data_IF_315584918159
#
_entry.id   IF_315584918159
#
_cell.length_a   1.000
_cell.length_b   1.000
_cell.length_c   1.000
_cell.angle_alpha   90.00
_cell.angle_beta   90.00
_cell.angle_gamma   90.00
#
_symmetry.space_group_name_H-M   'P 1'
#
loop_
_entity.id
_entity.type
_entity.pdbx_description
1 polymer ?
#
# COMPACT_ATOMS: atom_id res chain seq x y z
N UNK A 1 27.72 -26.53 8.44
CA UNK A 1 27.42 -25.42 8.70
C UNK A 1 25.44 -25.56 9.07
N UNK A 2 25.01 -25.30 10.43
CA UNK A 2 23.34 -25.60 10.68
C UNK A 2 22.87 -24.47 10.74
N UNK A 3 21.38 -24.22 10.07
CA UNK A 3 20.42 -23.41 9.80
C UNK A 3 18.75 -23.72 9.40
N UNK A 4 18.58 -23.26 10.17
CA UNK A 4 16.89 -23.34 10.29
C UNK A 4 16.53 -21.80 9.36
N UNK A 5 16.64 -22.01 8.39
CA UNK A 5 16.44 -20.94 7.05
C UNK A 5 15.40 -20.13 6.58
N UNK A 6 13.81 -21.58 7.41
CA UNK A 6 12.22 -21.23 8.03
C UNK A 6 12.12 -20.32 8.63
N UNK A 7 13.39 -20.07 9.66
CA UNK A 7 12.89 -18.91 10.88
C UNK A 7 13.74 -18.14 10.83
N UNK A 8 14.22 -17.42 9.29
CA UNK A 8 15.10 -16.32 9.33
C UNK A 8 13.66 -15.25 8.67
N UNK A 9 13.54 -14.12 9.06
CA UNK A 9 12.62 -13.21 8.34
C UNK A 9 12.60 -13.08 6.99
N UNK A 10 11.75 -12.01 6.21
CA UNK A 10 12.00 -12.18 4.99
C UNK A 10 13.02 -11.46 4.52
N UNK A 11 13.65 -10.55 4.88
CA UNK A 11 14.96 -9.15 4.74
C UNK A 11 16.16 -10.22 5.68
N UNK A 12 15.85 -11.21 6.26
CA UNK A 12 17.26 -11.84 7.04
C UNK A 12 17.33 -13.13 5.56
N UNK A 13 16.30 -13.65 5.14
CA UNK A 13 17.00 -14.63 3.98
C UNK A 13 17.36 -14.01 2.76
N UNK A 14 16.70 -13.12 2.80
CA UNK A 14 17.39 -11.67 1.30
C UNK A 14 18.59 -11.57 1.51
N UNK A 15 19.22 -10.83 2.81
CA UNK A 15 20.23 -10.25 3.12
C UNK A 15 21.43 -11.65 2.95
N UNK A 16 20.58 -12.84 4.03
CA UNK A 16 21.95 -14.18 3.65
C UNK A 16 21.98 -14.63 2.37
N UNK A 17 21.24 -15.18 1.25
CA UNK A 17 21.02 -15.36 0.33
C UNK A 17 22.10 -14.04 -0.75
N UNK A 18 21.81 -12.88 -0.47
CA UNK A 18 22.42 -11.63 -1.19
C UNK A 18 24.29 -11.85 -1.05
N UNK A 19 24.21 -11.77 0.44
CA UNK A 19 25.87 -11.88 1.29
C UNK A 19 26.59 -13.08 0.50
N UNK A 20 26.44 -14.15 0.38
CA UNK A 20 26.57 -15.48 -0.24
C UNK A 20 26.81 -15.30 -1.39
N UNK A 21 25.67 -14.87 -2.68
CA UNK A 21 26.07 -14.55 -3.49
C UNK A 21 27.59 -13.53 -4.00
N UNK A 22 27.57 -12.49 -3.12
CA UNK A 22 28.28 -11.48 -3.53
C UNK A 22 29.46 -12.14 -3.04
N UNK A 23 29.47 -12.75 -1.73
CA UNK A 23 31.08 -13.66 -1.30
C UNK A 23 30.96 -14.67 -2.78
N UNK A 24 30.77 -15.13 -3.17
CA UNK A 24 31.31 -16.09 -4.44
C UNK A 24 31.21 -15.39 -5.26
N UNK A 25 30.95 -14.29 -5.49
CA UNK A 25 31.37 -13.32 -7.19
C UNK A 25 32.82 -12.64 -6.18
N UNK A 26 32.98 -12.66 -5.49
CA UNK A 26 34.42 -11.39 -5.12
C UNK A 26 35.49 -11.86 -5.70
N UNK A 27 35.89 -12.83 -6.68
CA UNK A 27 37.05 -13.41 -7.32
C UNK A 27 37.55 -13.97 -6.43
N UNK A 28 37.51 -13.81 -4.92
CA UNK A 28 38.52 -14.74 -4.21
C UNK A 28 38.23 -16.36 -4.00
N UNK A 29 37.46 -16.66 -5.17
CA UNK A 29 37.52 -18.21 -4.48
C UNK A 29 37.07 -18.77 -6.17
N UNK A 30 37.97 -18.99 -6.83
CA UNK A 30 38.00 -19.77 -8.16
C UNK A 30 37.44 -21.20 -8.23
N UNK A 31 37.06 -21.86 -6.93
CA UNK A 31 36.56 -22.74 -7.22
C UNK A 31 35.01 -23.03 -6.90
N UNK A 32 34.03 -21.85 -6.97
CA UNK A 32 33.22 -21.85 -6.92
C UNK A 32 32.62 -20.82 -8.31
N UNK A 33 33.06 -20.13 -9.06
CA UNK A 33 33.27 -19.47 -10.18
C UNK A 33 32.55 -20.22 -11.53
N UNK A 34 31.49 -19.35 -11.60
CA UNK A 34 30.58 -20.36 -12.61
C UNK A 34 29.97 -21.21 -12.22
N UNK A 35 29.75 -21.78 -11.10
CA UNK A 35 29.29 -23.30 -10.57
C UNK A 35 27.24 -22.78 -10.42
N UNK A 36 26.64 -24.03 -11.32
CA UNK A 36 25.50 -24.23 -11.96
C UNK A 36 24.48 -24.24 -10.40
N UNK A 37 24.87 -24.30 -9.47
CA UNK A 37 24.08 -23.93 -7.96
C UNK A 37 24.55 -22.13 -7.64
N UNK A 38 25.26 -21.77 -7.96
CA UNK A 38 25.38 -20.04 -8.04
C UNK A 38 23.81 -19.13 -8.69
N UNK A 39 24.52 -20.16 -10.15
CA UNK A 39 23.80 -19.29 -10.95
C UNK A 39 21.97 -19.53 -10.67
N UNK A 40 21.99 -20.60 -10.25
CA UNK A 40 20.48 -21.06 -9.29
C UNK A 40 19.60 -20.15 -8.40
N UNK A 41 21.07 -19.60 -7.51
CA UNK A 41 20.94 -19.45 -6.17
C UNK A 41 20.49 -17.75 -6.69
N UNK A 42 21.23 -17.20 -7.52
CA UNK A 42 21.05 -16.01 -8.43
C UNK A 42 19.76 -15.67 -9.05
N UNK A 43 19.19 -16.30 -9.64
CA UNK A 43 17.95 -16.32 -10.30
C UNK A 43 16.89 -16.16 -9.50
N UNK A 44 16.86 -16.83 -8.61
CA UNK A 44 15.65 -17.40 -7.43
C UNK A 44 15.84 -16.18 -6.29
N UNK A 45 16.84 -15.43 -6.16
CA UNK A 45 17.50 -14.45 -5.84
C UNK A 45 16.56 -12.90 -5.88
N UNK A 46 16.86 -13.08 -7.36
CA UNK A 46 16.70 -11.70 -7.99
C UNK A 46 15.30 -11.60 -8.08
N UNK A 47 14.62 -12.61 -8.03
CA UNK A 47 12.98 -12.82 -8.25
C UNK A 47 12.82 -12.22 -7.01
N UNK A 48 13.01 -12.64 -5.74
CA UNK A 48 12.96 -12.47 -4.27
C UNK A 48 13.28 -11.08 -3.81
N UNK A 49 14.66 -10.88 -4.49
CA UNK A 49 14.91 -8.85 -4.20
C UNK A 49 13.82 -7.95 -4.79
N UNK A 50 13.21 -8.37 -5.83
CA UNK A 50 12.37 -7.57 -6.28
C UNK A 50 10.98 -7.51 -5.10
N UNK A 51 10.35 -7.98 -4.29
CA UNK A 51 9.65 -8.41 -3.59
C UNK A 51 9.74 -8.10 -2.04
N UNK A 52 11.16 -8.64 -1.49
CA UNK A 52 11.30 -8.72 -0.28
C UNK A 52 10.63 -7.32 0.43
N UNK A 53 11.04 -6.38 0.12
CA UNK A 53 10.94 -4.85 0.55
C UNK A 53 9.44 -4.14 -0.03
N UNK A 54 8.53 -5.00 -0.96
CA UNK A 54 6.78 -4.63 -1.53
C UNK A 54 6.49 -4.14 -0.54
N UNK A 55 5.79 -3.09 -0.88
CA UNK A 55 4.71 -2.85 0.18
C UNK A 55 3.17 -3.31 -0.05
N UNK A 56 2.78 -3.79 0.61
CA UNK A 56 1.18 -4.38 0.64
C UNK A 56 0.36 -3.64 -0.06
N UNK A 57 0.32 -2.33 0.65
CA UNK A 57 -0.46 -1.33 0.10
C UNK A 57 0.49 -0.12 -0.17
N UNK A 58 -0.48 1.25 -1.11
CA UNK A 58 -0.03 2.59 -1.49
C UNK A 58 0.63 3.12 -0.55
N UNK A 59 0.44 2.93 0.90
CA UNK A 59 0.51 3.85 2.30
C UNK A 59 -0.50 5.28 1.81
N UNK A 60 -1.34 5.43 0.64
CA UNK A 60 -2.75 6.67 0.79
C UNK A 60 -3.61 6.38 1.74
N UNK A 61 -3.72 5.62 2.25
CA UNK A 61 -5.02 5.76 3.11
C UNK A 61 -5.38 6.41 4.67
N UNK A 62 -4.43 7.31 4.60
CA UNK A 62 -4.23 8.24 5.89
C UNK A 62 -5.02 9.72 4.81
N UNK A 63 -4.22 9.94 3.81
CA UNK A 63 -4.36 10.92 2.74
C UNK A 63 -6.53 11.01 1.98
N UNK A 64 -6.18 9.78 1.60
CA UNK A 64 -7.68 9.58 1.16
C UNK A 64 -8.98 9.92 2.41
N UNK A 65 -8.49 8.83 3.46
CA UNK A 65 -9.38 9.56 4.49
C UNK A 65 -9.46 11.19 4.88
N UNK A 66 -8.31 11.77 4.97
CA UNK A 66 -8.22 13.34 5.20
C UNK A 66 -9.07 13.97 3.99
N UNK A 67 -8.79 13.55 2.38
CA UNK A 67 -9.55 14.64 1.62
C UNK A 67 -11.70 13.55 1.81
N UNK A 68 -11.63 12.61 2.13
CA UNK A 68 -12.77 12.04 2.38
C UNK A 68 -13.61 13.20 3.36
N UNK A 69 -12.68 13.26 4.75
CA UNK A 69 -13.52 14.16 5.40
C UNK A 69 -13.59 15.47 5.27
N UNK A 70 -12.95 16.06 4.51
CA UNK A 70 -12.89 17.68 3.98
C UNK A 70 -14.43 17.49 3.00
N UNK A 71 -14.38 16.40 1.92
CA UNK A 71 -15.60 16.41 1.60
C UNK A 71 -16.85 16.46 1.76
N UNK A 72 -16.85 15.40 3.08
CA UNK A 72 -18.15 15.21 4.20
C UNK A 72 -18.32 16.33 4.57
N UNK A 73 -17.43 17.28 5.37
CA UNK A 73 -17.70 18.56 5.80
C UNK A 73 -18.02 19.43 4.97
N UNK A 74 -17.91 19.99 3.84
CA UNK A 74 -18.65 20.61 2.93
C UNK A 74 -19.63 20.38 2.39
N UNK A 75 -19.63 19.04 2.13
CA UNK A 75 -21.91 18.57 2.08
C UNK A 75 -22.55 18.78 3.28
N UNK A 76 -21.52 18.12 4.34
CA UNK A 76 -21.97 18.60 5.63
C UNK A 76 -22.91 20.50 5.74
N UNK A 77 -21.98 21.04 5.91
CA UNK A 77 -22.04 22.73 5.61
C UNK A 77 -23.14 22.83 4.81
N UNK A 78 -23.49 22.50 3.39
CA UNK A 78 -24.10 23.25 2.72
C UNK A 78 -25.58 22.45 3.14
N UNK A 79 -25.63 21.71 3.52
CA UNK A 79 -27.00 20.69 3.77
C UNK A 79 -27.23 21.71 5.13
N UNK A 80 -26.49 21.68 5.96
CA UNK A 80 -27.00 22.24 7.20
C UNK A 80 -27.42 23.81 6.81
N UNK A 81 -26.96 24.55 6.12
CA UNK A 81 -27.01 25.75 5.60
C UNK A 81 -28.50 25.68 5.39
N UNK A 82 -28.72 24.97 4.35
CA UNK A 82 -30.30 24.94 3.45
C UNK A 82 -30.94 24.14 4.77
N UNK A 83 -30.72 23.36 5.65
CA UNK A 83 -31.96 22.86 6.52
C UNK A 83 -32.55 23.84 6.82
N UNK A 84 -31.44 24.75 8.01
CA UNK A 84 -31.35 26.21 8.53
C UNK A 84 -32.36 27.31 7.67
N UNK A 85 -32.16 27.43 6.71
CA UNK A 85 -32.26 28.66 5.83
C UNK A 85 -34.12 28.80 5.25
N UNK A 86 -34.03 27.16 5.12
CA UNK A 86 -35.75 27.03 4.75
C UNK A 86 -36.62 26.89 5.57
N UNK A 87 -36.29 26.81 7.43
CA UNK A 87 -37.28 27.47 7.97
C UNK A 87 -37.66 28.81 8.74
N UNK A 88 -36.52 29.68 8.02
CA UNK A 88 -36.75 30.92 8.17
C UNK A 88 -38.19 31.31 7.06
N UNK A 89 -39.43 31.13 7.03
CA UNK A 89 -40.36 31.69 6.68
C UNK A 89 -40.34 33.19 6.04
N UNK A 90 -40.32 34.06 7.03
CA UNK A 90 -40.00 35.36 7.01
C UNK A 90 -38.77 35.76 6.49
N UNK A 91 -37.41 34.81 5.76
CA UNK A 91 -36.53 35.74 5.50
C UNK A 91 -36.95 35.21 3.51
N UNK A 92 -36.45 36.35 3.00
CA UNK A 92 -36.61 36.29 1.49
C UNK A 92 -35.62 35.08 1.33
N UNK A 93 -36.52 34.38 -0.20
CA UNK A 93 -35.76 33.00 -0.77
C UNK A 93 -36.04 31.52 0.49
N UNK A 94 -36.74 31.73 1.21
CA UNK A 94 -36.68 30.40 1.77
C UNK A 94 -36.97 29.70 1.44
N UNK A 95 -37.80 29.46 0.10
CA UNK A 95 -38.73 28.35 -1.09
C UNK A 95 -37.43 27.81 -1.55
N UNK A 96 -36.55 28.96 -2.12
CA UNK A 96 -35.65 28.55 -2.92
C UNK A 96 -34.25 27.34 -1.92
N UNK A 97 -34.15 27.82 -0.48
CA UNK A 97 -33.44 26.88 -0.08
C UNK A 97 -34.38 25.46 0.39
N UNK A 98 -35.69 25.54 0.69
CA UNK A 98 -36.20 24.43 0.59
C UNK A 98 -36.44 23.61 -0.46
N UNK A 99 -36.33 24.04 -1.65
CA UNK A 99 -36.27 23.19 -3.15
C UNK A 99 -35.18 22.64 -3.10
N UNK A 100 -33.68 23.67 -2.85
CA UNK A 100 -32.58 22.59 -3.26
C UNK A 100 -32.78 21.94 -2.17
N UNK A 101 -32.99 22.43 -0.66
CA UNK A 101 -33.02 20.42 0.05
C UNK A 101 -33.61 19.56 -0.29
N UNK A 102 -34.77 20.20 -0.53
CA UNK A 102 -35.17 18.89 -1.19
C UNK A 102 -34.36 17.62 -2.42
N UNK A 103 -33.98 18.70 -2.89
CA UNK A 103 -32.55 17.92 -4.05
C UNK A 103 -31.64 16.82 -3.03
N UNK A 104 -31.03 17.40 -2.17
CA UNK A 104 -30.26 16.81 -1.23
C UNK A 104 -31.07 15.81 -0.76
N UNK A 105 -32.19 15.63 -0.08
CA UNK A 105 -33.45 14.60 0.21
C UNK A 105 -33.10 13.31 -1.00
N UNK A 106 -33.46 13.44 -2.16
CA UNK A 106 -33.14 13.14 -2.96
C UNK A 106 -32.16 11.95 -3.20
N UNK A 107 -31.10 12.27 -3.13
CA UNK A 107 -29.56 11.71 -2.89
C UNK A 107 -29.19 10.92 -1.82
N UNK A 108 -29.91 11.21 -0.42
CA UNK A 108 -30.02 10.87 0.85
C UNK A 108 -29.31 11.93 1.87
N UNK A 109 -29.76 12.38 2.79
CA UNK A 109 -29.52 13.24 3.51
C UNK A 109 -27.87 12.13 4.54
N UNK A 110 -28.16 11.25 3.92
CA UNK A 110 -26.78 10.47 5.30
C UNK A 110 -25.85 10.17 4.27
N UNK A 111 -25.61 11.13 2.82
CA UNK A 111 -24.20 10.52 1.77
C UNK A 111 -23.13 10.55 2.16
N UNK A 112 -22.84 11.36 3.27
CA UNK A 112 -21.60 11.38 4.28
C UNK A 112 -20.71 10.41 5.10
N UNK A 113 -21.77 9.11 5.25
CA UNK A 113 -21.63 7.93 5.83
C UNK A 113 -21.67 6.87 5.04
N UNK A 114 -22.05 7.30 3.62
CA UNK A 114 -21.73 5.77 2.81
C UNK A 114 -20.55 5.23 2.82
N UNK A 115 -20.57 4.38 2.09
CA UNK A 115 -19.14 3.59 1.61
C UNK A 115 -18.59 4.80 0.51
N UNK A 116 -17.39 4.85 0.28
CA UNK A 116 -16.63 5.67 -0.77
C UNK A 116 -16.75 5.14 -1.86
N UNK A 117 -17.34 4.30 -2.65
CA UNK A 117 -18.05 4.13 -3.76
C UNK A 117 -19.24 4.39 -4.03
N UNK A 118 -20.41 4.54 -3.22
CA UNK A 118 -21.56 4.77 -2.91
C UNK A 118 -21.74 6.30 -2.88
N UNK A 119 -20.96 6.58 -2.01
CA UNK A 119 -21.24 7.81 -1.46
C UNK A 119 -20.58 9.05 -3.38
N UNK A 120 -19.13 8.57 -3.82
CA UNK A 120 -18.46 9.38 -4.82
C UNK A 120 -19.83 9.04 -5.73
N UNK A 121 -20.51 8.13 -6.23
CA UNK A 121 -21.41 7.86 -6.98
C UNK A 121 -22.58 8.95 -6.81
N UNK A 122 -22.98 8.63 -5.72
CA UNK A 122 -24.43 9.51 -5.61
C UNK A 122 -23.75 11.21 -5.49
N UNK A 123 -22.47 11.35 -4.58
CA UNK A 123 -21.75 12.99 -4.94
C UNK A 123 -22.28 13.35 -6.24
N UNK A 124 -21.96 13.00 -7.21
CA UNK A 124 -21.32 13.22 -8.56
C UNK A 124 -22.46 13.54 -9.00
N UNK A 125 -23.75 12.85 -8.72
CA UNK A 125 -25.07 13.33 -9.52
C UNK A 125 -25.84 14.09 -8.41
N UNK A 126 -25.33 14.26 -7.50
CA UNK A 126 -25.90 15.28 -6.34
C UNK A 126 -25.42 16.93 -7.27
N UNK A 127 -24.13 16.95 -7.58
CA UNK A 127 -23.18 18.10 -8.04
C UNK A 127 -23.87 18.24 -9.73
N UNK A 128 -24.12 17.30 -10.43
CA UNK A 128 -24.48 17.27 -11.75
C UNK A 128 -25.91 17.96 -11.62
N UNK A 129 -27.06 17.46 -10.55
CA UNK A 129 -28.23 17.70 -10.40
C UNK A 129 -28.19 19.39 -10.23
N UNK A 130 -27.29 20.29 -9.14
CA UNK A 130 -27.09 21.29 -8.40
C UNK A 130 -26.59 21.84 -9.61
N UNK A 131 -26.23 21.95 -10.80
CA UNK A 131 -25.49 22.15 -11.67
C UNK A 131 -26.15 22.79 -12.76
N UNK A 132 -27.26 21.99 -12.83
CA UNK A 132 -28.69 22.25 -13.93
C UNK A 132 -28.87 23.85 -13.48
N UNK A 133 -29.44 24.49 -14.91
CA UNK A 133 -29.69 25.98 -15.09
C UNK A 133 -30.68 26.42 -13.81
N UNK A 134 -31.70 25.49 -13.48
CA UNK A 134 -32.77 25.99 -12.76
C UNK A 134 -32.30 25.68 -11.23
N UNK A 135 -31.21 24.94 -11.00
CA UNK A 135 -30.79 24.86 -9.80
C UNK A 135 -29.84 25.64 -9.59
N UNK A 136 -28.64 25.96 -10.16
CA UNK A 136 -27.82 27.46 -10.29
C UNK A 136 -28.09 28.56 -10.39
N UNK A 137 -29.29 29.21 -11.14
CA UNK A 137 -30.14 30.18 -10.65
C UNK A 137 -30.57 30.21 -8.96
N UNK A 138 -31.12 29.33 -8.23
CA UNK A 138 -31.67 29.01 -6.71
C UNK A 138 -30.20 29.49 -5.94
N UNK A 139 -28.97 28.75 -6.30
CA UNK A 139 -27.93 28.74 -5.84
C UNK A 139 -27.01 30.21 -5.61
N UNK A 140 -27.35 31.01 -6.66
CA UNK A 140 -26.98 32.51 -7.21
C UNK A 140 -27.86 33.23 -6.09
N UNK A 141 -29.21 32.85 -6.24
CA UNK A 141 -30.10 33.77 -5.32
C UNK A 141 -30.29 33.82 -3.85
N UNK A 142 -29.28 32.55 -3.19
CA UNK A 142 -28.58 32.17 -2.23
C UNK A 142 -27.33 32.44 -1.89
N UNK A 143 -26.53 33.08 -2.69
CA UNK A 143 -25.12 33.47 -2.43
C UNK A 143 -24.06 31.86 -2.06
N UNK A 144 -24.77 30.95 -2.80
CA UNK A 144 -23.87 29.76 -2.61
C UNK A 144 -23.02 29.55 -3.40
N UNK A 145 -22.58 29.84 -4.49
CA UNK A 145 -22.06 29.64 -5.81
C UNK A 145 -20.24 29.06 -5.64
N UNK A 146 -19.97 29.82 -4.42
CA UNK A 146 -18.69 29.17 -3.81
C UNK A 146 -18.33 27.88 -2.91
N UNK A 147 -19.57 27.90 -2.40
CA UNK A 147 -19.81 26.71 -1.23
C UNK A 147 -20.19 25.27 -2.26
N UNK A 148 -20.86 25.43 -3.70
CA UNK A 148 -20.99 24.90 -4.57
C UNK A 148 -19.52 23.92 -5.03
N UNK A 149 -18.66 25.23 -5.47
CA UNK A 149 -17.54 25.10 -5.86
C UNK A 149 -16.58 24.62 -5.07
N UNK A 150 -16.40 24.65 -4.14
CA UNK A 150 -15.58 24.49 -2.92
C UNK A 150 -16.08 22.20 -2.91
N UNK A 151 -17.12 22.32 -2.42
CA UNK A 151 -17.83 20.81 -2.41
C UNK A 151 -17.43 20.13 -3.93
N UNK A 152 -17.54 20.71 -4.52
CA UNK A 152 -17.02 19.95 -5.80
C UNK A 152 -15.45 19.61 -6.43
N UNK A 153 -15.20 20.91 -5.75
CA UNK A 153 -13.22 20.69 -5.56
C UNK A 153 -12.86 19.49 -4.78
N UNK A 154 -13.18 19.17 -3.41
CA UNK A 154 -13.24 18.57 -2.59
C UNK A 154 -13.80 16.95 -2.70
N UNK A 155 -14.77 16.87 -3.56
CA UNK A 155 -15.46 15.37 -4.46
C UNK A 155 -14.41 15.19 -5.21
N UNK A 156 -13.82 16.04 -6.51
CA UNK A 156 -12.42 15.80 -7.22
C UNK A 156 -11.52 15.59 -6.69
N UNK A 157 -10.83 15.95 -6.19
CA UNK A 157 -9.74 15.61 -5.08
C UNK A 157 -9.69 14.32 -4.56
N UNK A 158 -11.03 13.95 -3.94
CA UNK A 158 -11.19 12.84 -2.80
C UNK A 158 -11.03 11.57 -4.38
N UNK A 159 -11.64 12.01 -5.74
CA UNK A 159 -11.77 10.58 -6.73
C UNK A 159 -10.43 10.72 -7.38
N UNK A 160 -9.52 11.65 -7.82
CA UNK A 160 -8.19 11.41 -8.08
C UNK A 160 -7.83 10.84 -7.11
N UNK A 161 -7.38 10.89 -5.75
CA UNK A 161 -6.63 10.03 -4.82
C UNK A 161 -7.06 8.47 -4.72
N UNK A 162 -8.03 8.31 -4.36
CA UNK A 162 -9.17 7.29 -4.44
C UNK A 162 -8.22 6.24 -5.59
N UNK A 163 -8.79 6.88 -6.77
CA UNK A 163 -8.39 6.31 -8.03
C UNK A 163 -6.56 5.79 -7.89
N UNK A 164 -6.34 7.20 -7.57
CA UNK A 164 -4.62 6.70 -7.71
C UNK A 164 -4.20 5.51 -6.79
N UNK A 165 -4.47 5.35 -5.23
CA UNK A 165 -4.77 4.68 -4.62
C UNK A 165 -5.06 3.28 -5.11
N UNK A 166 -6.41 3.21 -6.09
CA UNK A 166 -6.69 2.33 -6.39
C UNK A 166 -5.58 1.20 -7.57
N UNK A 167 -5.04 1.96 -7.93
CA UNK A 167 -4.59 1.81 -8.85
C UNK A 167 -3.24 1.22 -8.76
N UNK A 168 -2.20 2.15 -7.53
CA UNK A 168 -1.33 1.19 -7.35
C UNK A 168 -1.68 0.21 -6.64
N UNK A 169 -2.31 -0.12 -5.55
CA UNK A 169 -3.13 -1.39 -5.04
C UNK A 169 -3.33 -2.37 -5.67
N UNK A 170 -3.85 -1.93 -7.22
CA UNK A 170 -3.58 -2.96 -8.10
C UNK A 170 -2.50 -3.80 -8.62
N UNK A 171 -1.86 -2.67 -8.64
CA UNK A 171 -0.31 -3.19 -9.86
C UNK A 171 0.25 -3.47 -8.75
N UNK A 172 -0.10 -3.76 -7.05
CA UNK A 172 0.91 -4.08 -5.82
C UNK A 172 0.43 -5.34 -6.11
N UNK A 173 -0.68 -6.32 -6.53
CA UNK A 173 -1.67 -7.01 -6.15
C UNK A 173 -1.24 -7.98 -7.34
N UNK A 174 -0.40 -7.54 -8.70
CA UNK A 174 0.12 -8.06 -9.80
C UNK A 174 1.19 -8.93 -9.68
N UNK A 175 2.12 -8.09 -8.54
CA UNK A 175 3.72 -8.42 -8.33
C UNK A 175 3.23 -9.89 -7.32
N UNK A 176 4.14 -10.93 -7.52
CA UNK A 176 4.08 -11.98 -6.40
C UNK A 176 4.69 -11.46 -5.24
N UNK A 177 4.12 -12.45 -4.25
CA UNK A 177 4.37 -11.63 -2.86
C UNK A 177 5.51 -12.41 -2.59
N UNK A 178 6.59 -12.09 -1.52
CA UNK A 178 7.94 -12.85 -1.23
C UNK A 178 7.74 -14.12 -0.34
N UNK A 179 6.54 -14.39 0.39
CA UNK A 179 6.05 -15.56 0.40
C UNK A 179 5.83 -16.69 -0.41
N UNK A 180 5.11 -15.98 -1.39
CA UNK A 180 4.76 -17.04 -2.62
C UNK A 180 6.13 -17.60 -3.01
N UNK A 181 7.42 -16.98 -2.90
CA UNK A 181 8.55 -17.22 -3.82
C UNK A 181 9.59 -17.52 -2.70
N UNK A 182 9.13 -17.54 -1.28
CA UNK A 182 10.06 -17.68 -0.55
C UNK A 182 11.14 -19.09 -0.31
N UNK A 183 9.82 -20.49 -0.54
CA UNK A 183 10.22 -21.53 -0.38
C UNK A 183 11.13 -22.28 -1.87
N UNK A 184 10.98 -21.11 -3.22
CA UNK A 184 11.89 -21.58 -3.63
C UNK A 184 13.30 -21.16 -3.30
N UNK A 185 13.46 -19.98 -2.76
CA UNK A 185 15.06 -19.38 -2.22
C UNK A 185 15.20 -20.32 -1.17
N UNK A 186 14.52 -20.10 -0.50
CA UNK A 186 15.24 -21.44 0.86
C UNK A 186 15.78 -22.17 0.33
N UNK A 187 15.07 -23.35 -0.30
CA UNK A 187 15.48 -24.54 -1.24
C UNK A 187 16.89 -24.23 -2.13
N UNK A 188 16.82 -23.30 -3.01
CA UNK A 188 18.29 -22.93 -3.31
C UNK A 188 18.87 -23.01 -2.78
N UNK A 189 19.07 -22.13 -1.67
CA UNK A 189 19.99 -21.41 -0.62
C UNK A 189 20.38 -22.78 0.37
N UNK A 190 19.79 -23.68 0.55
CA UNK A 190 19.98 -24.80 1.51
C UNK A 190 20.48 -25.89 0.39
N UNK A 191 20.55 -25.94 -0.64
CA UNK A 191 21.24 -27.03 -1.55
C UNK A 191 22.63 -26.30 -1.84
N UNK A 192 22.50 -25.15 -1.44
CA UNK A 192 23.99 -24.59 -2.16
C UNK A 192 24.79 -24.55 -0.50
N UNK A 193 24.06 -23.86 0.19
CA UNK A 193 24.91 -24.49 1.88
C UNK A 193 25.58 -25.87 2.25
N UNK A 194 24.75 -27.04 1.58
CA UNK A 194 24.48 -28.00 1.29
C UNK A 194 25.95 -28.59 0.74
N UNK A 195 25.95 -28.21 -0.55
CA UNK A 195 27.62 -28.21 -1.18
C UNK A 195 28.68 -27.83 -0.62
N UNK A 196 28.58 -26.59 0.18
CA UNK A 196 29.82 -26.43 0.82
C UNK A 196 30.17 -27.22 1.92
N UNK A 197 28.62 -27.97 3.01
CA UNK A 197 29.10 -28.29 4.01
C UNK A 197 29.68 -29.73 3.18
N UNK A 198 29.57 -29.74 2.27
CA UNK A 198 30.38 -31.50 1.60
C UNK A 198 31.98 -30.97 1.13
N UNK A 199 31.98 -30.23 0.41
CA UNK A 199 33.09 -29.31 -0.33
C UNK A 199 34.06 -28.98 1.35
N UNK A 200 33.92 -28.45 2.55
CA UNK A 200 34.40 -28.28 3.39
C UNK A 200 36.22 -28.66 3.54
N UNK A 201 36.51 -29.93 3.20
CA UNK A 201 37.24 -30.94 3.51
C UNK A 201 38.22 -31.02 2.17
N UNK A 202 37.93 -30.28 0.80
CA UNK A 202 38.51 -30.44 -0.12
C UNK A 202 39.02 -28.94 -0.79
N UNK A 203 40.49 -29.29 -0.79
CA UNK A 203 41.62 -28.28 -1.60
C UNK A 203 40.86 -27.33 -2.15
N UNK A 204 41.30 -25.96 -1.55
CA UNK A 204 40.50 -24.76 -2.37
C UNK A 204 39.19 -24.29 -1.75
N UNK A 205 38.33 -25.68 -0.95
CA UNK A 205 37.31 -24.79 -0.67
C UNK A 205 36.90 -24.32 1.20
N UNK A 206 37.90 -24.68 1.33
CA UNK A 206 38.09 -24.44 3.08
C UNK A 206 37.68 -23.13 3.63
N UNK A 207 38.50 -22.16 3.08
CA UNK A 207 38.57 -20.41 3.46
C UNK A 207 37.03 -19.70 2.82
N UNK A 208 36.35 -20.79 1.81
CA UNK A 208 35.19 -20.08 1.30
C UNK A 208 33.76 -20.66 1.81
N UNK A 209 33.71 -22.02 2.62
CA UNK A 209 32.84 -22.49 3.50
C UNK A 209 33.37 -21.43 4.93
N UNK A 210 34.40 -21.26 5.21
CA UNK A 210 34.53 -20.37 6.76
C UNK A 210 33.92 -19.23 6.73
N UNK A 211 34.33 -18.41 5.30
CA UNK A 211 33.67 -17.04 5.54
C UNK A 211 31.66 -17.17 5.26
N UNK A 212 31.28 -18.33 4.20
CA UNK A 212 30.27 -18.28 4.31
C UNK A 212 29.44 -18.63 5.96
N UNK A 213 30.17 -19.84 6.22
CA UNK A 213 29.66 -20.27 7.27
C UNK A 213 28.92 -18.58 8.51
N UNK A 214 30.38 -18.09 8.42
CA UNK A 214 29.82 -16.59 9.42
C UNK A 214 29.18 -15.83 8.97
N UNK A 215 28.81 -15.91 8.13
CA UNK A 215 27.75 -15.42 7.10
C UNK A 215 26.15 -16.05 7.42
N UNK A 216 26.39 -17.04 7.73
CA UNK A 216 25.34 -18.03 8.42
C UNK A 216 25.53 -17.67 9.72
N UNK A 217 25.83 -17.60 10.40
CA UNK A 217 26.13 -17.77 11.68
C UNK A 217 25.26 -16.11 12.03
N UNK A 218 25.90 -15.02 11.86
CA UNK A 218 25.76 -13.73 11.84
C UNK A 218 23.86 -13.74 11.49
N UNK A 219 23.44 -14.57 9.95
CA UNK A 219 22.31 -14.61 10.18
C UNK A 219 21.04 -15.03 11.20
N UNK A 220 21.43 -16.35 11.78
CA UNK A 220 21.29 -17.06 12.62
C UNK A 220 21.07 -15.79 14.09
N UNK A 221 22.24 -15.40 14.45
CA UNK A 221 21.96 -14.72 15.68
C UNK A 221 20.91 -13.54 15.25
N UNK A 222 20.58 -12.85 14.58
CA UNK A 222 19.90 -11.86 14.51
C UNK A 222 18.17 -12.65 14.50
N UNK A 223 17.93 -13.59 13.77
CA UNK A 223 16.56 -14.51 14.16
C UNK A 223 16.32 -14.15 15.60
N UNK A 224 17.27 -14.48 16.38
CA UNK A 224 17.19 -14.74 17.87
C UNK A 224 16.74 -13.47 18.63
N UNK A 225 17.64 -12.52 18.10
CA UNK A 225 17.25 -10.92 18.32
C UNK A 225 15.81 -11.06 18.03
N UNK A 226 15.59 -11.02 17.08
CA UNK A 226 13.87 -10.51 16.62
C UNK A 226 13.11 -11.33 17.83
N UNK A 227 13.21 -12.53 17.74
CA UNK A 227 12.45 -13.42 18.78
C UNK A 227 12.25 -12.79 20.43
N UNK A 228 13.04 -12.36 20.38
CA UNK A 228 13.03 -11.82 22.17
C UNK A 228 12.48 -10.16 21.98
N UNK A 229 12.21 -9.78 21.09
CA UNK A 229 11.79 -8.50 20.97
C UNK A 229 9.95 -8.61 20.83
N UNK A 230 9.69 -9.71 20.51
CA UNK A 230 8.10 -9.81 19.70
C UNK A 230 7.60 -10.76 21.24
N UNK A 231 7.86 -10.88 22.59
CA UNK A 231 7.92 -11.53 23.44
C UNK A 231 7.06 -10.47 24.52
N UNK A 232 5.65 -9.87 24.70
CA UNK A 232 5.71 -9.00 25.78
C UNK A 232 5.13 -9.73 27.04
N UNK A 233 6.08 -8.57 27.88
CA UNK A 233 5.99 -9.37 29.41
C UNK A 233 4.71 -8.97 29.75
#
# INVERSE_FOLDING_TARGET
>A
MKISLTKLSTKDLATLAQRTISNAQSGKYPVIAHHPLLADLQASYTEYDKVYTKQVYSGKGKDVAALDHERDVAYTRMKAFLNGYRKLSSAANYQLAENLYQVFKTFGLDLDRRSYSSQTAQMKKLIETLESSENMHKIRSLALETALADMKAKHEAFETLFSEQAGINADLRQMKSASAIRKDLEKKLKTYISLLTVMKNVPGWELFYNDVNELVKAAKNSSVLSSKQEKPS
#
